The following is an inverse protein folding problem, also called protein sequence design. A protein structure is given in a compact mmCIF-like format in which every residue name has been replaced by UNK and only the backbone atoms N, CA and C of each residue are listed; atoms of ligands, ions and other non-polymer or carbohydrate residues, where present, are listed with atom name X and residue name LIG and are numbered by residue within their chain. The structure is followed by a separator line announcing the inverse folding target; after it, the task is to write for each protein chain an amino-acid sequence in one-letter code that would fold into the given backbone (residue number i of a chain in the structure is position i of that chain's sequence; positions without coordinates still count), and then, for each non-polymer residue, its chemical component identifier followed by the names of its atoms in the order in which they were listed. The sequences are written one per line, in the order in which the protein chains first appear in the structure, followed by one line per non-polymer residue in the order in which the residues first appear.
data_IF_223830153965
#
_entry.id   IF_223830153965
#
_cell.length_a   1.000
_cell.length_b   1.000
_cell.length_c   1.000
_cell.angle_alpha   90.00
_cell.angle_beta   90.00
_cell.angle_gamma   90.00
#
_symmetry.space_group_name_H-M   'P 1'
#
loop_
_entity.id
_entity.type
_entity.pdbx_description
1 polymer ?
#
# COMPACT_ATOMS: atom_id res chain seq x y z
N UNK A 1 -39.53 31.48 -40.71
CA UNK A 1 -39.58 31.16 -39.30
C UNK A 1 -38.46 30.36 -39.34
N UNK A 2 -37.01 30.75 -39.23
CA UNK A 2 -36.10 29.86 -38.64
C UNK A 2 -35.46 29.64 -37.71
N UNK A 3 -35.67 28.43 -37.05
CA UNK A 3 -35.55 27.52 -35.99
C UNK A 3 -34.84 26.23 -36.27
N UNK A 4 -34.65 25.65 -37.51
CA UNK A 4 -34.14 23.91 -37.52
C UNK A 4 -32.54 24.55 -37.43
N UNK A 5 -31.51 25.60 -36.97
CA UNK A 5 -30.05 25.73 -37.30
C UNK A 5 -29.97 25.50 -35.99
N UNK A 6 -30.07 25.05 -34.60
CA UNK A 6 -29.87 24.69 -33.49
C UNK A 6 -30.11 23.31 -33.07
N UNK A 7 -30.93 22.33 -34.17
CA UNK A 7 -30.97 21.20 -33.48
C UNK A 7 -29.06 20.43 -33.64
N UNK A 8 -28.51 20.60 -34.39
CA UNK A 8 -27.11 20.08 -34.92
C UNK A 8 -26.48 20.06 -33.96
N UNK A 9 -25.79 21.73 -33.27
CA UNK A 9 -24.79 21.66 -32.41
C UNK A 9 -25.36 20.98 -31.03
N UNK A 10 -26.66 20.90 -30.76
CA UNK A 10 -27.13 20.53 -29.53
C UNK A 10 -27.21 18.74 -29.33
N UNK A 11 -27.31 18.06 -30.82
CA UNK A 11 -27.12 16.87 -30.56
C UNK A 11 -25.79 16.47 -30.70
N UNK A 12 -24.89 17.37 -31.17
CA UNK A 12 -23.21 16.82 -30.77
C UNK A 12 -22.89 16.70 -29.46
N UNK A 13 -23.37 18.10 -28.47
CA UNK A 13 -22.83 18.33 -27.52
C UNK A 13 -23.08 16.92 -26.40
N UNK A 14 -25.04 16.56 -26.41
CA UNK A 14 -25.55 15.36 -26.11
C UNK A 14 -24.33 13.92 -26.08
N UNK A 15 -24.25 13.79 -27.46
CA UNK A 15 -23.09 12.68 -27.83
C UNK A 15 -21.94 12.87 -27.26
N UNK A 16 -21.41 14.17 -27.06
CA UNK A 16 -20.23 14.45 -26.62
C UNK A 16 -20.19 13.87 -24.82
N UNK A 17 -20.79 14.21 -24.47
CA UNK A 17 -21.34 14.28 -22.78
C UNK A 17 -21.21 12.81 -22.63
N UNK A 18 -22.39 11.79 -23.66
CA UNK A 18 -22.69 10.38 -22.97
C UNK A 18 -21.24 9.92 -23.40
N UNK A 19 -20.67 10.27 -24.46
CA UNK A 19 -19.28 9.33 -24.67
C UNK A 19 -17.96 9.77 -23.65
N UNK A 20 -18.07 10.99 -23.16
CA UNK A 20 -16.91 11.37 -21.76
C UNK A 20 -17.72 11.05 -20.77
N UNK A 21 -18.97 10.29 -20.23
CA UNK A 21 -19.25 10.04 -19.10
C UNK A 21 -19.06 8.19 -19.07
N UNK A 22 -19.46 7.57 -20.39
CA UNK A 22 -18.79 5.98 -20.65
C UNK A 22 -17.48 6.20 -20.64
N UNK A 23 -16.91 6.99 -21.03
CA UNK A 23 -15.22 6.71 -20.97
C UNK A 23 -14.59 6.85 -19.73
N UNK A 24 -15.17 7.86 -18.86
CA UNK A 24 -14.97 8.27 -17.34
C UNK A 24 -15.35 6.67 -16.33
N UNK A 25 -16.55 6.76 -16.75
CA UNK A 25 -17.19 5.09 -16.24
C UNK A 25 -16.48 4.33 -16.34
N UNK A 26 -15.82 3.67 -17.34
CA UNK A 26 -15.36 2.61 -17.89
C UNK A 26 -13.55 2.65 -17.48
N UNK A 27 -13.06 3.85 -17.26
CA UNK A 27 -11.66 4.22 -16.66
C UNK A 27 -11.79 4.05 -15.27
N UNK A 28 -13.12 4.70 -14.99
CA UNK A 28 -13.26 4.02 -13.19
C UNK A 28 -13.32 2.29 -12.97
N UNK A 29 -14.07 2.07 -13.72
CA UNK A 29 -13.95 0.38 -13.30
C UNK A 29 -12.77 -0.30 -13.64
N UNK A 30 -12.12 0.55 -14.95
CA UNK A 30 -10.65 -0.47 -15.54
C UNK A 30 -9.97 -0.45 -14.33
N UNK A 31 -9.50 1.06 -13.85
CA UNK A 31 -8.52 1.44 -12.55
C UNK A 31 -9.41 0.17 -11.50
N UNK A 32 -10.75 -0.02 -11.36
CA UNK A 32 -10.96 -0.57 -10.23
C UNK A 32 -11.10 -1.93 -10.36
N UNK A 33 -10.77 -2.82 -11.59
CA UNK A 33 -10.51 -3.86 -12.29
C UNK A 33 -8.96 -4.35 -12.80
N UNK A 34 -8.39 -3.53 -12.61
CA UNK A 34 -6.82 -3.95 -12.41
C UNK A 34 -6.52 -4.30 -11.80
N UNK A 35 -6.79 -5.88 -12.21
CA UNK A 35 -6.45 -7.34 -11.28
C UNK A 35 -4.66 -7.34 -11.38
N UNK A 36 -3.93 -6.95 -10.12
CA UNK A 36 -3.02 -7.19 -9.96
C UNK A 36 -2.16 -8.54 -10.71
N UNK A 37 -1.13 -8.33 -11.79
CA UNK A 37 -0.49 -9.46 -12.65
C UNK A 37 0.45 -10.48 -11.91
N UNK A 38 0.06 -11.56 -11.96
CA UNK A 38 0.83 -12.43 -11.16
C UNK A 38 2.21 -12.81 -11.41
N UNK A 39 3.38 -12.07 -11.08
CA UNK A 39 4.44 -12.59 -11.70
C UNK A 39 5.09 -13.61 -10.14
N UNK A 40 5.42 -14.86 -10.52
CA UNK A 40 5.85 -15.56 -9.71
C UNK A 40 7.01 -14.84 -8.92
N UNK A 41 7.36 -14.56 -6.93
CA UNK A 41 7.69 -13.59 -6.71
C UNK A 41 9.44 -13.58 -6.72
N UNK A 42 10.00 -12.65 -7.64
CA UNK A 42 10.66 -12.54 -7.13
C UNK A 42 11.06 -12.07 -5.93
N UNK A 43 11.50 -12.25 -4.32
CA UNK A 43 10.96 -11.47 -3.49
C UNK A 43 12.07 -11.02 -2.81
N UNK A 44 13.45 -10.49 -3.89
CA UNK A 44 14.16 -9.36 -3.52
C UNK A 44 13.33 -8.02 -4.16
N UNK A 45 13.83 -7.30 -3.09
CA UNK A 45 12.78 -6.08 -2.82
C UNK A 45 14.51 -5.07 -2.72
N UNK A 46 14.90 -4.25 -3.62
CA UNK A 46 16.08 -3.25 -4.11
C UNK A 46 15.67 -2.29 -3.49
N UNK A 47 15.19 -1.55 -2.71
CA UNK A 47 15.05 -0.55 -2.02
C UNK A 47 15.27 0.70 -2.52
N UNK A 48 16.70 0.95 -3.53
CA UNK A 48 17.48 2.07 -3.80
C UNK A 48 17.22 2.02 -5.23
N UNK A 49 16.57 1.41 -5.70
CA UNK A 49 15.62 0.97 -7.25
C UNK A 49 14.55 1.93 -7.32
N UNK A 50 14.08 2.11 -5.91
CA UNK A 50 12.55 3.04 -6.28
C UNK A 50 12.77 4.39 -6.30
N UNK A 51 11.69 4.68 -7.47
CA UNK A 51 11.30 5.99 -7.38
C UNK A 51 10.44 6.57 -6.61
N UNK A 52 11.57 7.40 -5.85
CA UNK A 52 11.13 8.60 -4.74
C UNK A 52 10.14 9.36 -5.19
N UNK A 53 8.64 9.15 -4.29
CA UNK A 53 7.85 10.36 -4.68
C UNK A 53 7.60 11.44 -2.96
N UNK A 54 7.26 12.65 -3.38
CA UNK A 54 7.25 13.36 -1.80
C UNK A 54 6.30 12.34 -1.09
N UNK A 55 6.73 12.83 0.02
CA UNK A 55 6.05 12.24 1.20
C UNK A 55 4.22 13.33 1.52
N UNK A 56 3.56 12.89 1.06
CA UNK A 56 2.10 13.53 1.10
C UNK A 56 1.74 14.42 2.45
N UNK A 57 1.31 15.16 2.66
CA UNK A 57 0.77 16.35 3.54
C UNK A 57 0.08 15.46 4.54
N UNK A 58 -1.18 14.99 3.45
CA UNK A 58 -2.56 14.35 3.91
C UNK A 58 -3.36 13.51 3.48
N UNK A 59 -3.24 11.81 3.33
CA UNK A 59 -3.01 11.46 5.22
C UNK A 59 -1.64 11.46 5.25
N UNK A 60 -0.83 12.16 6.61
CA UNK A 60 0.20 11.98 7.57
C UNK A 60 0.36 10.68 7.88
N UNK A 61 1.40 9.71 7.28
CA UNK A 61 1.77 8.72 8.02
C UNK A 61 2.73 9.03 8.62
N UNK A 62 2.83 8.45 9.87
CA UNK A 62 3.94 8.83 11.00
C UNK A 62 4.59 7.50 11.38
N UNK A 63 6.02 7.50 11.07
CA UNK A 63 6.91 6.15 11.61
C UNK A 63 7.96 6.53 12.69
N UNK A 64 7.60 6.03 14.05
CA UNK A 64 7.95 7.00 15.42
C UNK A 64 7.64 8.39 15.57
N UNK A 65 6.66 8.64 15.12
CA UNK A 65 6.76 10.81 14.89
C UNK A 65 7.25 11.26 13.89
N UNK A 66 7.83 10.28 12.49
CA UNK A 66 8.82 11.09 11.73
C UNK A 66 7.71 11.31 10.32
N UNK A 67 7.07 11.85 9.83
CA UNK A 67 6.22 11.68 8.34
C UNK A 67 7.78 10.61 7.54
N UNK A 68 6.35 9.89 6.87
CA UNK A 68 6.78 9.03 5.85
C UNK A 68 5.62 8.76 5.28
N UNK A 69 6.30 8.41 3.46
CA UNK A 69 5.78 7.54 2.70
C UNK A 69 5.64 6.26 2.47
N UNK A 70 4.36 5.58 1.82
CA UNK A 70 4.81 4.43 2.06
C UNK A 70 4.43 3.53 0.64
N UNK A 71 5.58 2.90 0.45
CA UNK A 71 6.15 2.83 -1.17
C UNK A 71 5.15 1.60 -1.45
N UNK A 72 5.60 0.47 -0.37
CA UNK A 72 6.11 -0.83 -0.65
C UNK A 72 4.79 -1.70 0.50
N UNK A 73 3.84 -2.39 0.53
CA UNK A 73 3.64 -3.80 1.34
C UNK A 73 3.13 -4.84 1.05
N UNK A 74 4.47 -5.42 1.73
CA UNK A 74 4.84 -7.14 1.70
C UNK A 74 3.69 -7.93 2.74
N UNK A 75 2.83 -8.79 1.97
CA UNK A 75 1.31 -9.31 2.50
C UNK A 75 2.51 -10.86 2.26
N UNK A 76 2.14 -11.76 3.45
CA UNK A 76 2.17 -12.99 3.49
C UNK A 76 0.99 -13.81 4.20
N UNK A 77 0.61 -14.79 3.97
CA UNK A 77 -0.29 -15.86 4.68
C UNK A 77 0.68 -16.08 5.70
N UNK A 78 -0.08 -16.36 7.33
CA UNK A 78 0.31 -17.07 8.48
C UNK A 78 0.34 -18.88 8.27
N UNK A 79 0.85 -19.58 8.07
CA UNK A 79 0.46 -20.89 9.05
C UNK A 79 0.65 -21.88 7.39
N UNK A 80 0.67 -22.91 7.51
CA UNK A 80 1.03 -23.72 6.24
C UNK A 80 -0.17 -23.40 5.00
N UNK A 81 -1.74 -23.27 5.49
CA UNK A 81 -2.66 -23.87 4.28
C UNK A 81 -3.46 -22.12 4.23
N UNK A 82 -2.51 -21.05 4.71
CA UNK A 82 -3.18 -20.25 4.69
C UNK A 82 -2.76 -19.39 3.45
N UNK A 83 -3.77 -18.40 3.05
CA UNK A 83 -4.28 -17.74 2.26
C UNK A 83 -4.56 -16.35 2.02
N UNK A 84 -3.99 -15.33 1.35
CA UNK A 84 -3.90 -14.17 1.81
C UNK A 84 -5.89 -13.84 1.33
N UNK A 85 -6.42 -13.11 2.12
CA UNK A 85 -7.56 -12.58 2.04
C UNK A 85 -7.82 -11.90 0.62
N UNK A 86 -9.25 -11.98 -0.20
CA UNK A 86 -8.69 -11.24 -1.14
C UNK A 86 -9.07 -10.13 -0.81
N UNK A 87 -8.41 -9.28 -2.24
CA UNK A 87 -8.57 -7.95 -2.55
C UNK A 87 -9.47 -6.75 -1.93
N UNK A 88 -10.71 -7.20 -1.99
CA UNK A 88 -12.22 -6.55 -1.37
C UNK A 88 -11.87 -6.51 0.23
N UNK A 89 -11.21 -7.20 0.98
CA UNK A 89 -11.26 -7.45 2.55
C UNK A 89 -9.72 -6.70 2.47
N UNK A 90 -8.92 -6.61 1.70
CA UNK A 90 -7.83 -5.66 2.11
C UNK A 90 -7.96 -4.23 2.87
N UNK A 91 -8.52 -3.64 2.47
CA UNK A 91 -8.83 -2.30 3.51
C UNK A 91 -9.07 -2.83 5.03
N UNK A 92 -9.86 -3.81 5.63
CA UNK A 92 -10.05 -4.42 6.53
C UNK A 92 -8.61 -4.79 7.38
N UNK A 93 -7.99 -5.50 6.78
CA UNK A 93 -6.59 -5.55 6.94
C UNK A 93 -6.03 -4.56 7.14
N UNK A 94 -5.64 -3.34 6.39
CA UNK A 94 -5.42 -2.28 6.84
C UNK A 94 -5.29 -1.45 7.97
N UNK A 95 -6.70 -1.61 8.01
CA UNK A 95 -7.55 -0.82 9.42
C UNK A 95 -6.76 -1.99 10.19
N UNK A 96 -6.41 -3.02 10.62
CA UNK A 96 -6.41 -3.99 11.80
C UNK A 96 -4.85 -3.52 12.14
N UNK A 97 -4.17 -3.12 10.79
CA UNK A 97 -2.44 -2.88 11.45
C UNK A 97 -2.18 -1.58 11.87
N UNK A 98 -3.25 -0.29 11.67
CA UNK A 98 -2.94 0.96 12.30
C UNK A 98 -4.68 2.02 11.56
N UNK A 99 -5.44 1.89 12.54
CA UNK A 99 -6.13 3.06 11.47
C UNK A 99 -5.91 3.44 11.09
N UNK A 100 -6.79 4.14 9.73
CA UNK A 100 -6.75 4.95 8.84
C UNK A 100 -5.71 4.61 8.22
N UNK A 101 -5.08 3.83 7.69
CA UNK A 101 -3.84 3.29 7.50
C UNK A 101 -4.38 3.20 5.90
N UNK A 102 -5.50 2.45 5.63
CA UNK A 102 -6.42 2.27 4.19
C UNK A 102 -6.37 3.30 3.74
N UNK A 103 -6.09 4.52 3.79
CA UNK A 103 -6.42 6.38 3.41
C UNK A 103 -5.07 6.49 2.91
N UNK A 104 -4.03 5.96 3.51
CA UNK A 104 -2.79 5.97 3.67
C UNK A 104 -2.34 5.34 2.25
N UNK A 105 -3.01 4.36 2.52
CA UNK A 105 -2.99 3.28 1.03
C UNK A 105 -3.44 4.01 -0.20
N UNK A 106 -4.30 4.40 0.14
CA UNK A 106 -5.36 4.69 -1.02
C UNK A 106 -4.54 6.18 -1.72
N UNK A 107 -3.67 6.93 -1.16
CA UNK A 107 -3.41 8.00 -1.41
C UNK A 107 -1.89 7.85 -1.32
N UNK A 108 -1.42 7.39 -1.35
CA UNK A 108 0.30 7.04 -1.40
C UNK A 108 0.64 6.07 -2.44
N UNK A 109 -0.95 5.54 -2.76
CA UNK A 109 -0.41 3.93 -3.91
C UNK A 109 0.65 3.51 -3.77
N UNK A 110 0.97 2.18 -2.97
CA UNK A 110 2.04 1.45 -2.70
C UNK A 110 1.78 0.06 -3.30
N UNK A 111 3.23 -0.22 -3.58
CA UNK A 111 3.46 -1.65 -4.08
C UNK A 111 3.04 -2.91 -3.08
N UNK A 112 2.10 -3.65 -4.04
CA UNK A 112 1.13 -5.05 -3.49
C UNK A 112 2.23 -5.83 -3.76
N UNK A 113 3.45 -6.24 -2.94
CA UNK A 113 4.44 -7.80 -2.78
C UNK A 113 3.49 -8.65 -2.46
N UNK A 114 3.16 -9.87 -3.09
CA UNK A 114 2.62 -11.22 -2.54
C UNK A 114 3.85 -12.18 -1.81
N UNK A 115 4.05 -12.71 -0.54
CA UNK A 115 5.02 -13.25 -0.64
C UNK A 115 4.65 -15.06 -0.12
N UNK A 116 5.16 -16.15 -0.24
CA UNK A 116 4.16 -17.23 0.18
C UNK A 116 4.24 -17.49 1.71
N UNK A 117 3.14 -18.38 2.13
CA UNK A 117 2.62 -18.79 3.06
C UNK A 117 4.29 -18.98 3.96
N UNK A 118 4.32 -18.68 5.34
CA UNK A 118 5.33 -18.58 6.31
C UNK A 118 4.86 -19.48 7.46
N UNK A 119 5.66 -20.30 8.14
CA UNK A 119 5.09 -21.14 9.05
C UNK A 119 5.49 -20.78 10.35
N UNK A 120 6.14 -19.26 10.47
CA UNK A 120 6.21 -18.60 11.74
C UNK A 120 6.48 -17.14 11.31
N UNK A 121 5.86 -15.90 12.45
CA UNK A 121 6.12 -14.75 12.64
C UNK A 121 8.01 -14.96 12.32
N UNK A 122 8.74 -15.11 13.46
CA UNK A 122 10.48 -15.06 12.89
C UNK A 122 10.68 -15.66 11.49
N UNK A 123 10.46 -16.99 11.06
CA UNK A 123 10.14 -16.60 9.67
C UNK A 123 10.36 -15.87 9.01
N UNK A 124 9.28 -15.35 8.75
CA UNK A 124 8.86 -14.35 7.70
C UNK A 124 9.85 -12.98 7.72
N UNK A 125 10.08 -12.76 8.90
CA UNK A 125 10.66 -11.41 9.76
C UNK A 125 12.18 -11.56 9.00
N UNK A 126 12.74 -12.83 9.55
CA UNK A 126 14.07 -13.14 8.58
C UNK A 126 14.16 -13.64 7.27
N UNK A 127 13.07 -13.84 6.77
CA UNK A 127 12.98 -13.97 5.49
C UNK A 127 13.25 -12.46 4.93
N UNK A 128 12.29 -11.35 5.30
CA UNK A 128 12.10 -10.07 5.26
C UNK A 128 13.11 -9.37 4.99
N UNK A 129 14.29 -9.15 5.91
CA UNK A 129 15.36 -8.81 6.48
C UNK A 129 16.65 -9.79 5.02
N UNK A 130 15.96 -10.79 4.65
CA UNK A 130 17.03 -11.17 3.80
C UNK A 130 17.11 -10.60 2.40
N UNK A 131 15.46 -10.59 1.87
CA UNK A 131 15.39 -9.96 0.39
C UNK A 131 14.98 -8.72 0.55
N UNK A 132 14.52 -7.53 1.62
CA UNK A 132 14.89 -6.34 1.63
C UNK A 132 16.10 -5.82 1.61
N UNK A 133 16.13 -5.34 0.37
CA UNK A 133 17.54 -4.83 0.83
C UNK A 133 17.54 -2.95 0.81
N UNK A 134 17.54 -3.07 2.20
CA UNK A 134 17.72 -1.11 2.19
C UNK A 134 19.28 -0.64 2.37
N UNK A 135 19.73 0.76 1.90
CA UNK A 135 20.63 1.33 1.93
C UNK A 135 21.41 1.24 3.40
N UNK A 136 22.67 1.66 3.16
CA UNK A 136 23.44 1.69 4.89
C UNK A 136 23.46 0.69 5.70
N UNK A 137 23.28 0.91 7.26
CA UNK A 137 23.02 -0.29 8.07
C UNK A 137 21.49 -0.41 7.81
N UNK A 138 20.85 -1.44 7.38
CA UNK A 138 19.83 -1.43 7.44
C UNK A 138 18.84 0.37 7.00
N UNK A 139 18.97 0.95 6.23
CA UNK A 139 18.51 1.87 6.02
C UNK A 139 18.73 2.80 7.43
N UNK A 140 19.39 2.91 8.12
CA UNK A 140 20.00 3.81 9.26
C UNK A 140 21.21 5.01 8.59
N UNK A 141 20.60 6.40 8.75
CA UNK A 141 21.11 7.07 8.51
C UNK A 141 20.73 7.19 6.89
N UNK A 142 19.64 6.83 6.27
CA UNK A 142 19.30 6.96 5.16
C UNK A 142 17.74 7.51 5.30
N UNK A 143 16.97 8.08 4.37
CA UNK A 143 15.69 7.95 4.41
C UNK A 143 15.04 7.14 4.37
N UNK A 144 15.00 5.66 4.37
CA UNK A 144 14.27 4.64 4.29
C UNK A 144 14.26 4.10 5.41
N UNK A 145 13.08 3.43 5.75
CA UNK A 145 12.51 2.81 6.68
C UNK A 145 11.61 1.67 6.60
N UNK A 146 11.55 0.35 7.59
CA UNK A 146 10.51 -0.63 7.35
C UNK A 146 10.38 -0.81 8.33
N UNK A 147 9.06 -1.66 8.53
CA UNK A 147 8.39 -2.59 9.45
C UNK A 147 7.60 -3.77 9.51
N UNK A 148 8.25 -5.02 10.35
CA UNK A 148 7.39 -6.12 10.11
C UNK A 148 7.02 -6.93 10.84
N UNK A 149 5.73 -7.76 10.83
CA UNK A 149 5.31 -8.33 11.84
C UNK A 149 3.96 -8.80 11.26
N UNK A 150 3.22 -9.41 12.61
CA UNK A 150 1.82 -10.27 12.70
C UNK A 150 0.47 -9.11 12.79
N UNK A 151 0.10 -9.39 11.82
CA UNK A 151 -1.26 -8.80 11.93
C UNK A 151 -2.51 -9.65 11.76
N UNK A 152 -4.10 -9.36 12.69
CA UNK A 152 -4.59 -10.16 12.27
C UNK A 152 -5.73 -9.23 11.90
N UNK A 153 -6.94 -9.98 10.78
CA UNK A 153 -7.98 -9.70 10.47
C UNK A 153 -8.97 -10.02 11.23
N UNK A 154 -9.83 -9.10 10.81
CA UNK A 154 -11.28 -8.97 11.58
C UNK A 154 -12.47 -10.70 11.69
N UNK A 155 -11.60 -11.36 11.07
CA UNK A 155 -11.78 -12.86 10.85
C UNK A 155 -11.18 -13.50 11.68
N UNK A 156 -10.23 -12.19 12.46
CA UNK A 156 -9.07 -13.69 13.54
C UNK A 156 -8.22 -13.76 12.58
N UNK A 157 -7.95 -13.83 11.47
CA UNK A 157 -6.85 -14.86 11.04
C UNK A 157 -5.62 -14.03 10.75
N UNK A 158 -4.61 -14.57 11.51
CA UNK A 158 -3.12 -14.23 11.20
C UNK A 158 -2.40 -13.75 9.87
N UNK A 159 -2.06 -12.73 9.35
CA UNK A 159 -0.87 -12.48 8.73
C UNK A 159 0.46 -11.80 9.01
N UNK A 160 0.94 -11.72 7.72
CA UNK A 160 2.01 -11.07 8.40
C UNK A 160 2.44 -9.78 6.95
N UNK A 161 2.97 -8.70 7.71
CA UNK A 161 2.62 -7.83 6.72
C UNK A 161 4.58 -6.99 7.22
N UNK A 162 4.47 -6.42 6.34
CA UNK A 162 6.14 -6.13 6.21
C UNK A 162 5.73 -4.55 5.17
N UNK A 163 6.26 -3.41 5.59
CA UNK A 163 5.84 -1.91 4.91
C UNK A 163 7.11 -1.45 5.18
N UNK A 164 7.38 -0.98 3.88
CA UNK A 164 8.96 -0.15 3.20
C UNK A 164 8.30 0.54 2.78
N UNK A 165 8.76 2.24 3.65
CA UNK A 165 8.96 3.43 3.67
C UNK A 165 9.79 4.60 3.68
N UNK A 166 10.00 5.44 3.23
CA UNK A 166 10.58 6.87 3.44
C UNK A 166 10.43 7.62 3.51
N UNK A 167 11.26 8.92 4.37
CA UNK A 167 11.05 10.18 4.57
C UNK A 167 11.73 10.80 3.42
N UNK A 168 11.10 12.19 3.83
CA UNK A 168 12.45 13.93 3.25
C UNK A 168 13.59 13.31 3.68
N UNK A 169 13.80 13.17 4.85
CA UNK A 169 15.27 13.29 5.27
C UNK A 169 15.71 11.76 5.85
N UNK A 170 17.30 11.88 6.46
CA UNK A 170 17.77 10.35 7.16
C UNK A 170 17.01 10.25 7.93
N UNK A 171 17.16 9.24 8.52
CA UNK A 171 16.13 8.44 9.65
C UNK A 171 17.36 7.70 10.66
N UNK A 172 17.19 8.06 12.18
CA UNK A 172 18.42 7.59 12.66
C UNK A 172 17.60 5.58 13.04
N UNK A 173 15.80 5.98 13.25
CA UNK A 173 15.64 4.63 13.36
C UNK A 173 15.17 4.04 11.88
N UNK A 174 15.39 2.82 11.72
CA UNK A 174 15.34 2.43 10.09
C UNK A 174 14.98 1.57 10.02
N UNK A 175 14.30 0.54 10.97
CA UNK A 175 14.13 -1.01 11.04
C UNK A 175 13.37 -1.47 12.08
N UNK A 176 11.93 -1.66 12.08
CA UNK A 176 11.36 -2.19 13.54
C UNK A 176 10.96 -3.51 13.07
N UNK A 177 11.18 -4.58 14.27
CA UNK A 177 10.34 -5.35 14.23
C UNK A 177 9.36 -5.40 15.10
N UNK A 178 7.72 -6.14 14.63
CA UNK A 178 6.56 -5.83 15.32
C UNK A 178 6.63 -7.40 16.29
N UNK A 179 6.80 -7.60 17.29
CA UNK A 179 6.93 -8.37 18.32
C UNK A 179 5.52 -9.38 18.22
N UNK A 180 4.37 -8.20 18.06
CA UNK A 180 3.09 -8.34 18.36
C UNK A 180 2.35 -7.31 17.74
N UNK A 181 0.63 -7.90 17.15
CA UNK A 181 -0.45 -7.14 16.96
C UNK A 181 -0.77 -5.48 17.56
N UNK A 182 -0.56 -5.44 18.75
CA UNK A 182 -0.78 -4.05 19.66
C UNK A 182 0.64 -3.07 19.54
N UNK A 183 2.02 -3.89 18.86
CA UNK A 183 3.07 -2.83 18.78
C UNK A 183 2.74 -2.07 17.61
N UNK A 184 2.12 -2.39 16.44
CA UNK A 184 1.80 -1.43 15.48
C UNK A 184 1.40 -0.26 15.50
N UNK A 185 0.84 0.02 16.67
CA UNK A 185 0.26 1.14 17.14
C UNK A 185 1.03 2.17 17.43
N UNK A 186 2.18 1.52 18.30
CA UNK A 186 3.12 2.29 18.99
C UNK A 186 4.06 2.81 18.06
N UNK A 187 4.17 2.04 16.74
CA UNK A 187 5.44 2.54 15.76
C UNK A 187 4.66 3.54 15.02
N UNK A 188 3.41 3.31 14.21
CA UNK A 188 2.95 4.14 13.17
C UNK A 188 1.26 4.16 13.96
N UNK A 189 1.26 5.41 13.49
CA UNK A 189 0.43 6.51 13.67
C UNK A 189 -0.24 7.02 12.01
N UNK A 190 -1.29 7.48 11.77
CA UNK A 190 -2.13 8.00 10.93
C UNK A 190 -2.82 9.62 10.98
N UNK A 191 -1.97 10.35 10.82
CA UNK A 191 -3.25 11.76 10.79
C UNK A 191 -4.19 12.06 9.64
N UNK A 192 -5.38 12.26 9.95
CA UNK A 192 -5.94 12.23 8.69
C UNK A 192 -6.20 14.08 9.22
N UNK A 193 -6.06 14.87 8.84
CA UNK A 193 -6.21 16.42 9.17
C UNK A 193 -8.03 16.31 8.85
#
# INVERSE_FOLDING_TARGET
METTGWFLPAAVMVGLMVLISAVMLVRRWRQRRRKPKWVEPDLRIDVARLELRPVPEVPMLLFHGEPVRLDIVVLAPAGRTGSLPPPQSWPMLMEAVAPGLMRVVQTHEPQFVRWPSQLSVNGFIHQFFRNVVLPGDRGRGTPFCAAVGPARGTDGQLFLVGMIMHADHPLFLSFEEVESETMWRRLIEVRTS
#
